data_IF_118442748100
#
_entry.id   IF_118442748100
#
_cell.length_a   1.000
_cell.length_b   1.000
_cell.length_c   1.000
_cell.angle_alpha   90.00
_cell.angle_beta   90.00
_cell.angle_gamma   90.00
#
_symmetry.space_group_name_H-M   'P 1'
#
loop_
_entity.id
_entity.type
_entity.pdbx_description
1 polymer ?
#
# COMPACT_ATOMS: atom_id res chain seq x y z
N UNK A 1 -5.05 0.86 -29.92
CA UNK A 1 -4.33 1.23 -28.47
C UNK A 1 -2.89 1.71 -28.09
N UNK A 2 -2.64 2.37 -27.73
CA UNK A 2 -0.90 3.50 -27.82
C UNK A 2 0.01 2.26 -27.07
N UNK A 3 0.93 2.49 -27.67
CA UNK A 3 1.99 1.74 -26.99
C UNK A 3 2.55 2.13 -25.92
N UNK A 4 1.81 3.57 -25.66
CA UNK A 4 1.90 4.04 -23.77
C UNK A 4 0.93 3.27 -23.29
N UNK A 5 0.06 3.55 -23.46
CA UNK A 5 -1.19 2.27 -22.30
C UNK A 5 -0.40 1.22 -21.95
N UNK A 6 0.64 0.43 -22.42
CA UNK A 6 0.80 -0.50 -22.17
C UNK A 6 2.09 -0.55 -20.98
N UNK A 7 2.88 0.43 -21.38
CA UNK A 7 3.84 0.77 -20.62
C UNK A 7 3.50 0.81 -19.25
N UNK A 8 2.11 2.33 -19.48
CA UNK A 8 1.90 2.64 -18.12
C UNK A 8 1.64 1.41 -17.05
N UNK A 9 0.64 0.51 -17.61
CA UNK A 9 -0.20 -0.56 -17.29
C UNK A 9 0.86 -1.15 -16.87
N UNK A 10 2.56 -1.64 -17.41
CA UNK A 10 2.98 -3.03 -16.84
C UNK A 10 3.57 -2.04 -15.76
N UNK A 11 3.96 -0.61 -15.76
CA UNK A 11 4.85 0.41 -14.38
C UNK A 11 4.09 0.21 -13.25
N UNK A 12 2.49 0.20 -13.65
CA UNK A 12 1.49 0.35 -12.38
C UNK A 12 1.90 -1.52 -11.42
N UNK A 13 1.73 -1.77 -12.26
CA UNK A 13 1.65 -3.54 -12.00
C UNK A 13 3.04 -3.79 -11.10
N UNK A 14 3.95 -3.25 -11.68
CA UNK A 14 5.14 -3.05 -11.15
C UNK A 14 5.43 -2.56 -9.74
N UNK A 15 5.15 -1.24 -9.76
CA UNK A 15 4.73 -0.31 -8.70
C UNK A 15 3.70 -1.03 -7.50
N UNK A 16 2.45 -1.58 -8.04
CA UNK A 16 1.86 -2.52 -6.98
C UNK A 16 2.04 -3.55 -6.40
N UNK A 17 3.25 -4.13 -7.21
CA UNK A 17 3.89 -5.53 -6.82
C UNK A 17 4.87 -5.37 -5.63
N UNK A 18 5.45 -4.65 -5.88
CA UNK A 18 6.91 -3.57 -4.99
C UNK A 18 5.97 -3.16 -3.55
N UNK A 19 4.92 -2.34 -3.69
CA UNK A 19 4.21 -1.89 -2.88
C UNK A 19 3.69 -2.85 -1.74
N UNK A 20 2.87 -3.55 -2.31
CA UNK A 20 2.57 -5.63 -1.54
C UNK A 20 3.08 -5.49 -1.13
N UNK A 21 4.58 -6.43 -1.66
CA UNK A 21 5.80 -6.80 -0.60
C UNK A 21 6.23 -6.21 0.12
N UNK A 22 6.29 -4.62 -0.04
CA UNK A 22 6.74 -4.15 1.40
C UNK A 22 5.36 -4.07 2.26
N UNK A 23 4.55 -3.81 2.42
CA UNK A 23 3.27 -3.95 2.95
C UNK A 23 3.12 -5.22 3.63
N UNK A 24 3.60 -6.46 2.95
CA UNK A 24 3.27 -8.10 3.48
C UNK A 24 4.72 -8.13 4.14
N UNK A 25 6.20 -7.32 3.81
CA UNK A 25 6.96 -7.12 4.64
C UNK A 25 6.94 -7.07 6.02
N UNK A 26 5.94 -5.29 6.40
CA UNK A 26 5.67 -4.70 7.31
C UNK A 26 4.35 -5.30 8.37
N UNK A 27 3.67 -5.77 7.82
CA UNK A 27 2.93 -7.09 8.29
C UNK A 27 3.17 -8.31 8.56
N UNK A 28 4.19 -8.97 8.07
CA UNK A 28 4.79 -10.23 8.52
C UNK A 28 5.87 -10.24 9.28
N UNK A 29 6.63 -9.07 8.93
CA UNK A 29 7.69 -8.65 9.66
C UNK A 29 7.31 -8.31 11.34
N UNK A 30 6.02 -8.18 11.67
CA UNK A 30 5.74 -7.60 12.80
C UNK A 30 5.13 -9.07 13.57
N UNK A 31 4.92 -10.06 12.82
CA UNK A 31 4.80 -11.47 13.13
C UNK A 31 5.86 -12.63 13.50
N UNK A 32 6.99 -11.85 13.03
CA UNK A 32 8.37 -13.10 13.39
C UNK A 32 8.93 -12.63 14.22
N UNK A 33 8.67 -12.29 15.41
CA UNK A 33 9.58 -11.97 16.59
C UNK A 33 8.11 -13.37 17.93
N UNK A 34 8.33 -14.28 18.48
CA UNK A 34 7.86 -14.73 19.61
C UNK A 34 8.82 -14.83 20.15
N UNK A 35 9.58 -13.44 19.95
CA UNK A 35 11.03 -13.11 21.17
C UNK A 35 10.20 -13.37 22.49
N UNK A 36 9.83 -14.32 23.22
CA UNK A 36 9.91 -14.32 24.88
C UNK A 36 10.81 -13.14 25.82
N UNK A 37 9.90 -12.59 26.27
CA UNK A 37 10.08 -11.52 27.07
C UNK A 37 9.22 -10.35 27.53
N UNK A 38 8.80 -10.51 28.80
CA UNK A 38 8.60 -9.80 29.76
C UNK A 38 8.68 -8.32 29.87
N UNK A 39 7.29 -7.40 29.33
CA UNK A 39 6.75 -6.04 30.03
C UNK A 39 5.68 -6.06 29.85
N UNK A 40 4.09 -5.51 30.36
CA UNK A 40 2.96 -4.76 30.05
C UNK A 40 3.76 -3.63 30.07
N UNK A 41 4.67 -2.96 28.86
CA UNK A 41 4.89 -1.53 29.56
C UNK A 41 4.02 -0.61 28.02
N UNK A 42 2.99 0.33 29.25
CA UNK A 42 2.58 1.31 28.50
C UNK A 42 2.84 2.23 27.23
N UNK A 43 1.99 2.00 26.27
CA UNK A 43 2.42 2.76 24.99
C UNK A 43 1.25 2.56 23.23
N UNK A 44 0.17 1.73 24.06
CA UNK A 44 -0.99 1.18 23.38
C UNK A 44 -1.92 1.91 22.76
N UNK A 45 -1.46 3.37 22.32
CA UNK A 45 -2.48 4.09 21.63
C UNK A 45 -2.56 4.79 20.34
N UNK A 46 -0.97 4.54 20.47
CA UNK A 46 -0.91 4.85 18.41
C UNK A 46 -0.36 4.20 17.29
N UNK A 47 0.12 2.48 17.72
CA UNK A 47 0.49 1.55 17.02
C UNK A 47 -0.86 1.12 16.17
N UNK A 48 -2.12 0.97 17.45
CA UNK A 48 -3.37 0.65 16.79
C UNK A 48 -4.34 1.29 15.60
N UNK A 49 -4.11 3.23 15.85
CA UNK A 49 -4.13 3.64 15.12
C UNK A 49 -3.95 4.29 14.01
N UNK A 50 -2.59 3.71 13.94
CA UNK A 50 -1.70 3.93 12.60
C UNK A 50 -1.55 2.84 11.91
N UNK A 51 -2.21 1.41 12.39
CA UNK A 51 -2.17 0.29 11.56
C UNK A 51 -3.28 0.20 10.54
N UNK A 52 -4.35 0.84 11.65
CA UNK A 52 -5.80 1.39 10.99
C UNK A 52 -5.84 2.09 9.53
N UNK A 53 -4.88 3.09 9.89
CA UNK A 53 -5.02 4.10 8.99
C UNK A 53 -3.70 3.47 7.77
N UNK A 54 -2.94 2.30 8.24
CA UNK A 54 -2.31 1.96 6.99
C UNK A 54 -3.33 0.81 6.24
N UNK A 55 -4.04 -0.37 7.07
CA UNK A 55 -4.68 -1.15 6.15
C UNK A 55 -5.61 -0.38 5.43
N UNK A 56 -6.26 0.90 5.88
CA UNK A 56 -7.49 1.64 4.96
C UNK A 56 -6.94 2.30 3.85
N UNK A 57 -5.29 2.66 3.50
CA UNK A 57 -4.89 3.05 3.02
C UNK A 57 -4.86 2.27 1.87
N UNK A 58 -4.03 1.20 2.65
CA UNK A 58 -4.19 -0.02 1.57
C UNK A 58 -4.99 -1.17 0.94
N UNK A 59 -6.31 -0.85 1.66
CA UNK A 59 -7.41 -1.53 0.94
C UNK A 59 -7.91 -0.33 -0.43
N UNK A 60 -7.85 0.99 -0.01
CA UNK A 60 -8.39 1.96 -0.96
C UNK A 60 -6.81 1.84 -2.19
N UNK A 61 -5.62 1.75 -1.91
CA UNK A 61 -4.82 1.98 -3.11
C UNK A 61 -5.23 0.45 -4.17
N UNK A 62 -5.37 -0.94 -2.97
CA UNK A 62 -5.97 -2.23 -4.10
C UNK A 62 -7.13 -1.88 -4.27
N UNK A 63 -7.88 -1.18 -4.18
CA UNK A 63 -9.38 -1.67 -4.65
C UNK A 63 -9.27 -0.29 -5.82
N UNK A 64 -8.38 0.84 -5.90
CA UNK A 64 -8.16 1.43 -7.28
C UNK A 64 -7.44 0.59 -8.06
N UNK A 65 -6.31 0.15 -7.53
CA UNK A 65 -5.62 -0.48 -8.76
C UNK A 65 -6.05 -1.97 -9.55
N UNK A 66 -7.35 -2.95 -8.72
CA UNK A 66 -7.77 -3.55 -9.39
C UNK A 66 -9.07 -2.82 -9.95
N UNK A 67 -9.27 -1.64 -10.28
CA UNK A 67 -10.24 -0.73 -11.01
C UNK A 67 -9.64 -0.59 -11.97
N UNK A 68 -8.45 -0.14 -11.55
CA UNK A 68 -7.54 0.36 -12.90
C UNK A 68 -7.28 -0.60 -13.55
N UNK A 69 -6.77 -1.98 -13.35
CA UNK A 69 -5.85 -3.10 -14.03
C UNK A 69 -7.45 -3.89 -14.84
N UNK A 70 -8.71 -3.50 -14.00
CA UNK A 70 -10.07 -4.03 -15.14
C UNK A 70 -10.29 -3.03 -16.27
N UNK A 71 -10.13 -1.52 -15.86
CA UNK A 71 -10.01 -1.20 -17.08
C UNK A 71 -9.00 -1.06 -17.69
N UNK A 72 -7.53 -1.78 -17.82
CA UNK A 72 -6.68 -1.49 -18.46
C UNK A 72 -6.48 -0.36 -19.44
N UNK A 73 -5.77 -0.46 -20.73
CA UNK A 73 -5.29 0.45 -21.22
C UNK A 73 -6.76 1.98 -21.66
N UNK A 74 -8.16 1.10 -21.34
CA UNK A 74 -9.07 2.10 -21.44
C UNK A 74 -9.52 3.13 -20.04
N UNK A 75 -8.12 2.63 -18.89
CA UNK A 75 -8.24 3.44 -17.93
C UNK A 75 -9.04 5.01 -17.81
N UNK A 76 -9.52 5.38 -18.02
CA UNK A 76 -9.98 6.96 -17.71
C UNK A 76 -8.69 7.41 -16.74
N UNK A 77 -8.27 8.85 -17.10
CA UNK A 77 -7.54 9.90 -16.45
C UNK A 77 -7.82 10.05 -14.99
N UNK A 78 -9.45 9.74 -14.57
CA UNK A 78 -9.73 10.45 -13.14
C UNK A 78 -8.97 9.10 -12.70
N UNK A 79 -9.59 8.14 -13.19
CA UNK A 79 -9.39 6.72 -12.60
C UNK A 79 -7.69 6.29 -12.22
N UNK A 80 -6.31 6.47 -13.27
CA UNK A 80 -5.19 6.89 -13.13
C UNK A 80 -4.69 7.66 -11.95
N UNK A 81 -5.39 9.09 -12.03
CA UNK A 81 -4.96 10.26 -11.11
C UNK A 81 -5.65 10.17 -9.78
N UNK A 82 -6.45 8.82 -9.54
CA UNK A 82 -7.43 8.04 -7.87
C UNK A 82 -6.07 7.17 -7.58
N UNK A 83 -5.54 6.16 -8.43
CA UNK A 83 -4.71 5.65 -8.34
C UNK A 83 -3.56 6.01 -8.07
N UNK A 84 -3.05 7.15 -8.35
CA UNK A 84 -1.68 7.98 -7.83
C UNK A 84 -1.77 8.74 -6.64
N UNK A 85 -2.95 9.39 -6.51
CA UNK A 85 -3.17 9.90 -5.33
C UNK A 85 -3.73 8.19 -4.05
N UNK A 86 -3.90 7.26 -4.24
CA UNK A 86 -3.87 6.58 -3.13
C UNK A 86 -2.33 5.80 -3.23
N UNK A 87 -2.07 5.86 -4.05
CA UNK A 87 -0.14 5.29 -3.98
C UNK A 87 0.66 6.61 -3.37
N UNK A 88 0.63 7.59 -3.51
CA UNK A 88 1.23 8.53 -2.48
C UNK A 88 0.82 8.53 -1.54
N UNK A 89 -0.51 8.34 -1.03
CA UNK A 89 -0.48 8.16 0.49
C UNK A 89 -0.60 7.20 1.00
N UNK A 90 -0.25 6.01 0.30
CA UNK A 90 -0.02 4.39 0.82
C UNK A 90 1.52 4.85 0.98
N UNK A 91 1.79 5.45 0.00
CA UNK A 91 3.52 5.42 -0.08
C UNK A 91 4.35 6.17 1.21
N UNK A 92 3.50 7.12 1.56
CA UNK A 92 3.53 8.54 3.03
C UNK A 92 3.11 7.44 4.02
N UNK A 93 2.02 7.22 4.03
CA UNK A 93 2.08 6.28 5.15
C UNK A 93 3.22 5.07 5.61
N UNK A 94 3.65 4.49 4.76
CA UNK A 94 4.36 3.19 4.59
C UNK A 94 5.94 4.14 4.81
N UNK A 95 6.56 5.02 4.65
CA UNK A 95 7.27 6.17 5.38
C UNK A 95 7.27 6.22 6.56
N UNK A 96 5.95 6.89 6.79
CA UNK A 96 5.88 7.41 8.13
C UNK A 96 6.38 5.83 9.28
N UNK A 97 5.64 5.08 8.94
CA UNK A 97 5.34 3.75 9.67
C UNK A 97 7.13 3.11 9.79
N UNK A 98 8.42 3.72 8.54
CA UNK A 98 9.13 2.89 8.49
C UNK A 98 10.17 3.76 9.68
N UNK A 99 10.10 4.78 10.00
CA UNK A 99 10.88 6.20 10.37
C UNK A 99 10.23 6.00 11.76
N UNK A 100 8.96 5.31 12.28
CA UNK A 100 8.49 4.96 13.81
C UNK A 100 9.46 4.02 14.59
#
# INVERSE_FOLDING_TARGET
MSLQDNKYVQAMQNDFDTLKKKWDELRGGSEAKPESGDAPGEGADDDGQSSKLMETAWQDFKEQSEKLQAAGGTASEELRGSYEAARDSFKRILDSYRKG
#
